data_IF_973751134446
#
_entry.id   IF_973751134446
#
_cell.length_a   1.000
_cell.length_b   1.000
_cell.length_c   1.000
_cell.angle_alpha   90.00
_cell.angle_beta   90.00
_cell.angle_gamma   90.00
#
_symmetry.space_group_name_H-M   'P 1'
#
loop_
_entity.id
_entity.type
_entity.pdbx_description
1 polymer ?
#
# COMPACT_ATOMS: atom_id res chain seq x y z
N UNK A 1 10.79 11.47 23.53
CA UNK A 1 10.32 13.29 22.96
C UNK A 1 8.87 12.51 23.15
N UNK A 2 8.09 13.75 23.08
CA UNK A 2 7.12 13.40 23.51
C UNK A 2 5.99 13.47 21.92
N UNK A 3 5.63 12.31 21.42
CA UNK A 3 5.01 12.58 20.19
C UNK A 3 3.55 13.08 20.06
N UNK A 4 2.47 14.11 19.95
CA UNK A 4 1.83 14.66 19.98
C UNK A 4 0.77 13.18 19.79
N UNK A 5 -0.23 13.90 20.66
CA UNK A 5 -1.08 12.40 20.41
C UNK A 5 -2.47 13.11 19.36
N UNK A 6 -2.71 12.20 18.62
CA UNK A 6 -3.60 12.43 17.27
C UNK A 6 -4.98 12.44 17.62
N UNK A 7 -5.48 13.37 17.12
CA UNK A 7 -7.03 13.75 17.08
C UNK A 7 -7.75 12.76 16.55
N UNK A 8 -9.26 12.52 17.60
CA UNK A 8 -9.71 11.47 17.42
C UNK A 8 -10.06 10.81 16.22
N UNK A 9 -9.79 9.74 15.95
CA UNK A 9 -10.31 9.08 14.34
C UNK A 9 -9.27 9.38 13.16
N UNK A 10 -8.12 10.03 13.60
CA UNK A 10 -7.00 9.72 12.75
C UNK A 10 -5.68 8.72 12.68
N UNK A 11 -5.56 7.58 12.27
CA UNK A 11 -4.11 7.40 12.11
C UNK A 11 -3.21 7.98 12.44
N UNK A 12 -2.36 7.06 13.60
CA UNK A 12 -0.80 8.21 13.49
C UNK A 12 -0.11 6.97 12.43
N UNK A 13 0.66 8.06 11.31
CA UNK A 13 1.39 7.65 10.58
C UNK A 13 2.90 8.09 10.80
N UNK A 14 3.71 7.04 10.63
CA UNK A 14 4.96 7.13 10.73
C UNK A 14 5.72 7.12 9.41
N UNK A 15 6.70 7.92 8.74
CA UNK A 15 7.45 7.22 7.70
C UNK A 15 8.53 6.98 8.12
N UNK A 16 8.79 5.72 7.97
CA UNK A 16 10.21 4.86 8.24
C UNK A 16 10.93 4.73 7.10
N UNK A 17 11.91 5.42 7.23
CA UNK A 17 12.63 5.53 6.01
C UNK A 17 14.09 5.05 5.87
N UNK A 18 14.88 4.68 5.16
CA UNK A 18 16.22 4.16 4.60
C UNK A 18 17.18 5.44 3.41
N UNK A 19 18.13 6.28 3.97
CA UNK A 19 18.69 7.30 2.97
C UNK A 19 20.26 7.09 3.13
N UNK A 20 20.91 7.12 1.86
CA UNK A 20 21.93 7.41 2.14
C UNK A 20 22.46 8.64 2.20
N UNK A 21 23.89 8.84 2.34
CA UNK A 21 24.90 9.80 3.16
C UNK A 21 23.96 11.31 2.30
N UNK A 22 24.03 11.22 1.27
CA UNK A 22 24.04 12.22 -0.09
C UNK A 22 22.29 12.11 -0.62
N UNK A 23 21.54 11.56 0.43
CA UNK A 23 20.06 11.58 0.32
C UNK A 23 18.83 10.82 -0.79
N UNK A 24 19.64 9.86 -1.14
CA UNK A 24 19.40 8.75 -2.26
C UNK A 24 18.32 7.80 -1.54
N UNK A 25 17.28 6.95 -2.14
CA UNK A 25 16.23 6.00 -1.00
C UNK A 25 16.47 4.62 -2.31
N UNK A 26 16.69 4.69 -2.92
CA UNK A 26 16.71 3.18 -4.13
C UNK A 26 18.00 3.02 -3.37
N UNK A 27 17.74 1.55 -2.86
CA UNK A 27 19.10 0.67 -1.75
C UNK A 27 20.02 0.49 -3.53
N UNK A 28 19.69 0.17 -4.51
CA UNK A 28 20.33 -0.56 -5.76
C UNK A 28 21.62 -0.07 -5.50
N UNK A 29 22.80 -1.17 -5.52
CA UNK A 29 24.21 -1.18 -5.24
C UNK A 29 25.09 -0.29 -4.23
N UNK A 30 24.08 -0.30 -3.59
CA UNK A 30 23.98 0.15 -1.96
C UNK A 30 25.28 -1.07 -1.47
N UNK A 31 26.11 -0.40 -0.93
CA UNK A 31 27.43 -1.47 0.36
C UNK A 31 26.35 -1.40 1.19
N UNK A 32 25.09 -2.15 1.30
CA UNK A 32 24.35 -1.94 2.78
C UNK A 32 24.49 -3.77 2.78
N UNK A 33 25.20 -3.49 4.39
CA UNK A 33 25.08 -4.82 5.12
C UNK A 33 23.92 -5.64 5.48
N UNK A 34 24.02 -6.78 5.31
CA UNK A 34 22.82 -7.29 6.31
C UNK A 34 22.46 -7.12 7.69
N UNK A 35 23.53 -6.62 8.46
CA UNK A 35 23.36 -5.81 9.99
C UNK A 35 22.37 -4.66 9.40
N UNK A 36 22.89 -3.71 8.26
CA UNK A 36 22.04 -2.86 8.32
C UNK A 36 20.48 -2.69 8.34
N UNK A 37 20.34 -3.78 7.23
CA UNK A 37 18.75 -4.33 6.81
C UNK A 37 18.25 -5.03 8.01
N UNK A 38 18.72 -5.94 8.91
CA UNK A 38 18.33 -6.58 10.30
C UNK A 38 17.97 -4.63 10.86
N UNK A 39 19.00 -3.98 11.44
CA UNK A 39 18.43 -3.04 12.10
C UNK A 39 17.29 -2.12 11.55
N UNK A 40 16.77 -2.26 9.95
CA UNK A 40 15.62 -1.14 9.68
C UNK A 40 14.89 -1.80 9.90
N UNK A 41 14.71 -3.18 10.00
CA UNK A 41 13.05 -4.10 10.33
C UNK A 41 13.10 -4.43 11.50
N UNK A 42 14.13 -4.38 12.18
CA UNK A 42 13.63 -3.85 13.79
C UNK A 42 13.60 -2.98 14.12
N UNK A 43 13.67 -1.97 13.73
CA UNK A 43 12.94 -0.73 14.17
C UNK A 43 11.07 -0.58 13.43
N UNK A 44 11.39 -0.78 11.98
CA UNK A 44 10.08 -1.30 11.52
C UNK A 44 9.02 -1.87 12.66
N UNK A 45 9.45 -3.24 12.90
CA UNK A 45 8.77 -3.84 14.03
C UNK A 45 7.92 -3.18 15.59
N UNK A 46 8.79 -2.55 15.46
CA UNK A 46 9.03 -1.60 17.36
C UNK A 46 7.97 -0.99 16.69
N UNK A 47 7.44 0.04 16.16
CA UNK A 47 6.65 0.79 15.41
C UNK A 47 5.40 -0.38 16.25
N UNK A 48 4.85 -1.65 16.33
CA UNK A 48 3.71 -2.23 16.21
C UNK A 48 2.31 -1.71 15.55
N UNK A 49 2.86 -1.59 14.53
CA UNK A 49 1.91 -0.99 13.59
C UNK A 49 0.96 -2.22 13.28
N UNK A 50 -0.73 -1.30 12.86
CA UNK A 50 -1.77 -2.16 12.17
C UNK A 50 -1.45 -2.53 10.88
N UNK A 51 -0.36 -1.92 10.00
CA UNK A 51 -0.27 -1.85 8.59
C UNK A 51 0.85 -1.51 8.18
N UNK A 52 1.08 -1.24 6.90
CA UNK A 52 2.05 -0.48 6.42
C UNK A 52 1.65 -0.01 4.92
N UNK A 53 2.07 1.05 4.19
CA UNK A 53 1.87 1.77 2.78
C UNK A 53 2.98 1.73 2.24
N UNK A 54 2.61 1.77 0.85
CA UNK A 54 3.46 2.01 0.02
C UNK A 54 2.90 2.36 -1.62
N UNK A 55 3.19 2.97 -2.14
CA UNK A 55 2.83 3.80 -3.28
C UNK A 55 2.71 2.71 -4.42
N UNK A 56 1.63 2.92 -5.56
CA UNK A 56 1.84 2.36 -7.04
C UNK A 56 3.12 1.50 -7.25
N UNK A 57 4.23 2.29 -7.36
CA UNK A 57 5.25 1.97 -8.10
C UNK A 57 5.97 1.02 -7.19
N UNK A 58 6.31 0.73 -6.13
CA UNK A 58 6.71 0.38 -5.23
C UNK A 58 6.34 -1.03 -4.82
N UNK A 59 4.60 -1.05 -4.54
CA UNK A 59 3.84 -1.91 -5.13
C UNK A 59 3.91 -2.83 -6.08
N UNK A 60 3.96 -2.20 -7.07
CA UNK A 60 4.10 -2.94 -8.70
C UNK A 60 5.68 -3.06 -8.86
N UNK A 61 6.46 -3.16 -8.13
CA UNK A 61 8.44 -3.88 -8.10
C UNK A 61 8.11 -5.00 -7.20
N UNK A 62 7.80 -4.80 -6.31
CA UNK A 62 7.76 -6.15 -5.19
C UNK A 62 6.99 -6.45 -4.84
N UNK A 63 5.31 -6.69 -4.63
CA UNK A 63 4.38 -7.28 -4.27
C UNK A 63 3.02 -7.39 -5.31
N UNK A 64 2.89 -6.73 -6.27
CA UNK A 64 1.97 -6.55 -6.79
C UNK A 64 2.29 -7.50 -8.05
N UNK A 65 1.19 -8.52 -8.61
CA UNK A 65 1.54 -9.52 -9.40
C UNK A 65 1.50 -9.60 -10.95
N UNK A 66 0.72 -8.34 -11.37
CA UNK A 66 0.55 -7.58 -12.34
C UNK A 66 -0.13 -6.25 -12.96
N UNK A 67 0.12 -5.66 -13.72
CA UNK A 67 -0.61 -4.37 -13.69
C UNK A 67 -1.80 -4.38 -15.04
N UNK A 68 -2.50 -3.46 -15.21
CA UNK A 68 -3.80 -3.24 -15.90
C UNK A 68 -2.93 -2.77 -17.68
N UNK A 69 -3.26 -2.95 -18.36
CA UNK A 69 -3.24 -2.23 -19.80
C UNK A 69 -3.15 -0.58 -19.67
N UNK A 70 -2.52 -0.23 -20.01
CA UNK A 70 -3.07 1.91 -20.31
C UNK A 70 -4.36 2.22 -21.07
N UNK A 71 -4.90 1.21 -22.00
CA UNK A 71 -6.18 1.19 -22.36
C UNK A 71 -7.52 0.87 -21.39
N UNK A 72 -7.41 0.31 -20.15
CA UNK A 72 -8.19 -0.32 -19.61
C UNK A 72 -8.11 0.98 -18.51
N UNK A 73 -7.01 1.17 -17.86
CA UNK A 73 -6.94 2.42 -17.17
C UNK A 73 -7.36 3.30 -17.60
N UNK A 74 -7.27 3.60 -19.02
CA UNK A 74 -8.25 4.89 -19.61
C UNK A 74 -9.60 5.17 -19.50
N UNK A 75 -10.06 3.55 -18.62
CA UNK A 75 -11.77 3.84 -19.15
C UNK A 75 -11.78 4.22 -17.52
N UNK A 76 -12.65 5.18 -17.61
CA UNK A 76 -12.97 6.32 -16.04
C UNK A 76 -14.20 6.15 -16.02
N UNK A 77 -14.64 5.92 -14.47
CA UNK A 77 -16.14 6.12 -14.09
C UNK A 77 -16.21 7.82 -14.19
N UNK A 78 -17.49 8.06 -14.65
CA UNK A 78 -18.12 9.70 -14.63
C UNK A 78 -19.18 10.33 -13.89
N UNK A 79 -19.46 8.78 -12.93
CA UNK A 79 -20.97 9.03 -12.23
C UNK A 79 -20.80 9.53 -11.16
N UNK A 80 -21.39 9.00 -9.85
CA UNK A 80 -21.23 9.87 -8.58
C UNK A 80 -19.89 9.16 -7.61
N UNK A 81 -19.90 10.06 -6.94
CA UNK A 81 -18.73 8.99 -5.85
C UNK A 81 -19.15 7.72 -5.26
N UNK A 82 -18.71 6.57 -4.90
CA UNK A 82 -18.91 5.25 -4.33
C UNK A 82 -18.82 5.08 -2.95
N UNK A 83 -19.12 4.87 -2.40
CA UNK A 83 -18.79 3.91 -0.66
C UNK A 83 -17.72 3.22 -1.13
N UNK A 84 -16.70 3.49 0.10
CA UNK A 84 -15.98 2.11 0.12
C UNK A 84 -16.63 1.03 0.08
N UNK A 85 -15.75 -0.23 0.40
CA UNK A 85 -15.92 -1.60 0.25
C UNK A 85 -14.70 -2.43 1.50
N UNK A 86 -16.27 -2.65 2.17
CA UNK A 86 -15.83 -3.62 3.47
C UNK A 86 -15.39 -4.93 3.52
N UNK A 87 -14.38 -5.69 3.16
CA UNK A 87 -14.27 -7.14 2.55
C UNK A 87 -14.65 -7.76 3.92
N UNK A 88 -15.32 -9.04 4.01
CA UNK A 88 -15.59 -9.70 5.19
C UNK A 88 -14.37 -9.92 5.74
N UNK A 89 -14.51 -10.41 6.68
CA UNK A 89 -13.36 -11.07 7.63
C UNK A 89 -12.67 -10.43 8.88
N UNK A 90 -12.21 -10.73 9.60
CA UNK A 90 -10.95 -9.32 10.72
C UNK A 90 -9.82 -10.27 10.17
N UNK A 91 -9.35 -9.20 10.37
CA UNK A 91 -7.81 -9.01 10.09
C UNK A 91 -7.03 -8.20 10.69
N UNK A 92 -5.44 -8.48 11.17
CA UNK A 92 -5.07 -8.19 12.12
C UNK A 92 -4.06 -7.66 12.10
N UNK A 93 -3.79 -7.15 10.43
CA UNK A 93 -2.71 -6.21 9.53
C UNK A 93 -3.43 -6.22 8.73
N UNK A 94 -3.00 -4.92 7.98
CA UNK A 94 -3.02 -4.65 6.24
C UNK A 94 -1.85 -3.98 5.68
N UNK A 95 -2.06 -4.37 4.66
CA UNK A 95 -0.90 -3.66 3.21
C UNK A 95 -1.78 -2.59 2.80
N UNK A 96 -1.66 -1.87 2.71
CA UNK A 96 -2.41 -0.58 1.67
C UNK A 96 -1.55 0.03 0.88
N UNK A 97 -2.26 -0.03 -0.31
CA UNK A 97 -1.44 0.10 -1.95
C UNK A 97 -2.06 1.66 -2.44
N UNK A 98 -1.30 2.75 -2.48
CA UNK A 98 -1.87 3.81 -2.87
C UNK A 98 -1.95 3.39 -4.44
N UNK A 99 -3.00 3.60 -4.89
CA UNK A 99 -3.02 3.70 -6.42
C UNK A 99 -4.09 4.34 -6.95
N UNK A 100 -3.96 5.59 -7.42
CA UNK A 100 -5.25 6.14 -7.68
C UNK A 100 -5.86 6.16 -8.85
N UNK A 101 -4.75 5.14 -9.79
CA UNK A 101 -5.42 4.94 -11.25
C UNK A 101 -6.39 3.58 -10.68
N UNK A 102 -5.48 2.59 -10.03
CA UNK A 102 -5.83 1.28 -10.22
C UNK A 102 -5.55 0.73 -11.66
N UNK A 103 -4.04 0.89 -11.54
CA UNK A 103 -3.02 -0.05 -12.37
C UNK A 103 -3.05 -1.43 -11.93
N UNK A 104 -3.13 -1.45 -10.26
CA UNK A 104 -2.20 -2.78 -9.98
C UNK A 104 -3.20 -3.83 -10.02
N UNK A 105 -2.63 -5.21 -10.41
CA UNK A 105 -4.07 -6.18 -10.51
C UNK A 105 -3.31 -7.54 -9.14
N UNK A 106 -4.20 -7.39 -8.57
CA UNK A 106 -4.19 -8.29 -7.60
C UNK A 106 -4.90 -9.83 -7.65
N UNK A 107 -3.96 -10.97 -7.18
CA UNK A 107 -4.13 -12.46 -7.41
C UNK A 107 -4.70 -12.96 -6.12
N UNK A 108 -4.65 -12.24 -4.83
CA UNK A 108 -5.29 -12.24 -3.68
C UNK A 108 -5.08 -11.43 -2.77
N UNK A 109 -6.31 -11.05 -1.97
CA UNK A 109 -6.15 -10.30 -1.14
C UNK A 109 -5.33 -10.27 0.21
N UNK A 110 -4.10 -11.08 0.09
CA UNK A 110 -3.09 -11.10 0.79
C UNK A 110 -1.57 -10.81 0.27
N UNK A 111 -1.16 -10.03 1.47
CA UNK A 111 1.05 -10.09 0.73
C UNK A 111 1.44 -10.60 2.33
N UNK A 112 2.31 -11.65 2.29
CA UNK A 112 2.52 -12.20 3.30
C UNK A 112 1.65 -12.32 4.77
N UNK A 113 1.02 -12.55 4.61
CA UNK A 113 -0.32 -12.25 6.10
C UNK A 113 -1.01 -10.99 6.15
N UNK A 114 -0.65 -9.88 5.61
CA UNK A 114 -1.77 -8.53 5.85
C UNK A 114 -2.50 -8.54 4.55
N UNK A 115 -3.53 -8.06 5.02
CA UNK A 115 -4.59 -7.82 4.15
C UNK A 115 -4.63 -6.73 2.97
N UNK A 116 -4.45 -7.05 1.99
CA UNK A 116 -4.63 -5.53 1.33
C UNK A 116 -5.51 -5.25 1.10
N UNK A 117 -5.72 -3.67 1.06
CA UNK A 117 -6.34 -2.66 1.24
C UNK A 117 -6.10 -1.81 -0.13
N UNK A 118 -6.34 -1.40 -1.02
CA UNK A 118 -7.03 -0.59 -2.39
C UNK A 118 -6.98 0.89 -1.99
N UNK A 119 -6.23 2.21 -1.91
CA UNK A 119 -6.36 3.51 -1.93
C UNK A 119 -6.86 3.61 -3.32
N UNK A 120 -7.84 4.32 -3.78
CA UNK A 120 -8.45 4.68 -5.09
C UNK A 120 -8.64 5.81 -5.62
N UNK A 121 -8.70 6.30 -6.17
CA UNK A 121 -9.76 7.62 -6.56
C UNK A 121 -11.20 7.13 -7.33
N UNK A 122 -11.80 7.93 -7.55
CA UNK A 122 -13.56 7.90 -7.64
C UNK A 122 -13.10 8.30 -8.98
N UNK A 123 -12.22 7.95 -9.93
CA UNK A 123 -12.23 7.86 -11.28
C UNK A 123 -12.27 6.09 -11.60
N UNK A 124 -11.40 5.40 -11.06
CA UNK A 124 -11.13 4.30 -11.54
C UNK A 124 -12.75 3.56 -11.63
N UNK A 125 -13.03 2.83 -12.61
CA UNK A 125 -13.97 2.09 -13.68
C UNK A 125 -14.62 1.13 -12.32
N UNK A 126 -15.85 0.94 -12.85
CA UNK A 126 -16.76 0.37 -12.39
C UNK A 126 -16.72 -1.69 -12.22
N UNK A 127 -16.05 -1.63 -13.43
CA UNK A 127 -15.21 -3.34 -13.85
C UNK A 127 -14.26 -3.64 -13.27
N UNK A 128 -12.98 -2.51 -12.71
CA UNK A 128 -12.17 -2.69 -11.95
C UNK A 128 -12.37 -2.63 -10.59
N UNK A 129 -13.50 -2.03 -9.83
CA UNK A 129 -13.63 -2.06 -8.34
C UNK A 129 -14.44 -3.24 -7.90
N UNK A 130 -15.18 -4.13 -9.20
CA UNK A 130 -16.09 -5.28 -9.13
C UNK A 130 -15.07 -6.04 -9.46
N UNK A 131 -13.61 -6.02 -10.04
CA UNK A 131 -12.54 -7.06 -10.42
C UNK A 131 -12.08 -7.09 -8.75
N UNK A 132 -11.79 -5.86 -8.15
CA UNK A 132 -10.66 -5.67 -6.65
C UNK A 132 -12.12 -6.61 -5.32
N UNK A 133 -13.40 -5.84 -5.41
CA UNK A 133 -14.32 -6.55 -4.56
C UNK A 133 -14.57 -7.65 -4.36
N UNK A 134 -14.45 -8.68 -5.95
CA UNK A 134 -14.49 -10.41 -5.73
C UNK A 134 -13.65 -10.52 -5.25
N UNK A 135 -12.24 -10.04 -5.16
CA UNK A 135 -10.99 -10.79 -4.66
C UNK A 135 -10.95 -10.15 -2.63
N UNK A 136 -11.83 -9.57 -2.68
CA UNK A 136 -12.11 -9.14 -0.60
C UNK A 136 -10.97 -8.25 -0.62
N UNK A 137 -11.07 -6.97 -2.03
CA UNK A 137 -9.87 -6.34 -1.62
C UNK A 137 -10.25 -4.72 -2.34
#
# INVERSE_FOLDING_TARGET
MSAATPAPGRPRVICHMIASVDGRILTGGWPLSDEGRRQYEQVHESYQAQGWLCGRVTMEEHFAQRVRPDADVAIEHQGAPREDFLAPGEHESFAFAVDSSGRLAWNSNDIDGDHVVAILSERVSDEYLAFLRQRGV
#
